data_IF_678103221014
#
_entry.id   IF_678103221014
#
_cell.length_a   1.000
_cell.length_b   1.000
_cell.length_c   1.000
_cell.angle_alpha   90.00
_cell.angle_beta   90.00
_cell.angle_gamma   90.00
#
_symmetry.space_group_name_H-M   'P 1'
#
loop_
_entity.id
_entity.type
_entity.pdbx_description
1 polymer ?
#
# COMPACT_ATOMS: atom_id res chain seq x y z
N UNK A 1 12.96 -15.75 21.34
CA UNK A 1 13.26 -16.18 20.17
C UNK A 1 14.53 -14.73 19.75
N UNK A 2 15.59 -15.29 20.03
CA UNK A 2 16.62 -13.95 19.79
C UNK A 2 17.15 -13.98 18.17
N UNK A 3 16.93 -12.39 17.84
CA UNK A 3 17.39 -12.31 16.00
C UNK A 3 18.09 -11.32 16.33
N UNK A 4 20.01 -11.19 15.58
CA UNK A 4 21.03 -10.39 15.59
C UNK A 4 21.34 -9.93 14.49
N UNK A 5 21.83 -8.83 14.28
CA UNK A 5 22.44 -7.87 13.15
C UNK A 5 23.11 -7.09 13.49
N UNK A 6 24.28 -6.92 13.06
CA UNK A 6 24.94 -5.47 13.39
C UNK A 6 24.31 -3.95 12.25
N UNK A 7 23.09 -4.58 11.57
CA UNK A 7 22.75 -3.55 10.87
C UNK A 7 21.18 -3.92 10.97
N UNK A 8 20.70 -3.33 12.11
CA UNK A 8 18.94 -3.00 12.76
C UNK A 8 18.46 -2.11 12.87
N UNK A 9 17.48 -1.34 11.94
CA UNK A 9 16.68 -0.29 11.58
C UNK A 9 15.78 0.04 12.82
N UNK A 10 16.39 0.77 13.49
CA UNK A 10 15.71 1.20 15.30
C UNK A 10 16.06 2.87 15.02
N UNK A 11 14.61 3.26 15.38
CA UNK A 11 14.64 4.81 15.51
C UNK A 11 15.21 5.79 14.43
N UNK A 12 14.70 5.30 13.83
CA UNK A 12 15.26 6.06 12.10
C UNK A 12 16.98 6.01 11.55
N UNK A 13 17.95 4.77 12.70
CA UNK A 13 19.20 4.73 12.46
C UNK A 13 19.65 3.21 12.47
N UNK A 14 20.72 2.83 12.05
CA UNK A 14 21.27 1.76 11.55
C UNK A 14 21.90 1.49 12.92
N UNK A 15 21.86 0.04 13.85
CA UNK A 15 22.19 -0.20 15.27
C UNK A 15 22.63 -1.37 15.07
N UNK A 16 23.60 -2.05 15.53
CA UNK A 16 24.09 -3.28 16.36
C UNK A 16 22.91 -3.52 17.55
N UNK A 17 22.39 -4.52 17.15
CA UNK A 17 21.11 -4.45 17.97
C UNK A 17 20.62 -6.53 18.13
N UNK A 18 20.57 -6.71 19.24
CA UNK A 18 19.69 -8.31 19.46
C UNK A 18 18.04 -7.69 19.61
N UNK A 19 16.83 -8.38 18.76
CA UNK A 19 15.40 -8.62 18.52
C UNK A 19 15.43 -9.57 19.63
N UNK A 20 14.32 -9.68 20.58
CA UNK A 20 13.56 -10.51 21.62
C UNK A 20 12.20 -10.94 21.08
N UNK A 21 11.94 -12.41 20.69
CA UNK A 21 10.86 -12.25 19.68
C UNK A 21 9.96 -13.24 20.38
N UNK A 22 8.67 -13.13 20.59
CA UNK A 22 7.85 -13.99 21.24
C UNK A 22 7.20 -14.84 20.19
N UNK A 23 7.60 -16.09 19.71
CA UNK A 23 6.67 -16.84 18.61
C UNK A 23 5.41 -17.32 19.31
N UNK A 24 5.15 -17.03 20.72
CA UNK A 24 3.68 -17.37 21.15
C UNK A 24 2.51 -16.15 21.06
N UNK A 25 2.74 -14.68 21.67
CA UNK A 25 2.46 -13.70 21.25
C UNK A 25 2.56 -13.04 19.64
N UNK A 26 3.84 -13.25 19.27
CA UNK A 26 3.71 -12.95 18.11
C UNK A 26 4.57 -11.46 18.25
N UNK A 27 5.50 -11.47 19.30
CA UNK A 27 5.49 -9.19 19.39
C UNK A 27 6.93 -9.60 19.40
N UNK A 28 7.40 -8.21 19.46
CA UNK A 28 8.64 -8.41 20.00
C UNK A 28 8.95 -7.34 21.48
N UNK A 29 9.30 -8.69 22.44
CA UNK A 29 9.54 -8.42 23.60
C UNK A 29 10.54 -7.27 24.35
N UNK A 30 11.65 -7.45 23.64
CA UNK A 30 12.97 -6.42 23.78
C UNK A 30 14.15 -6.19 22.87
N UNK A 31 14.60 -5.45 22.67
CA UNK A 31 15.75 -4.70 22.10
C UNK A 31 16.40 -4.51 22.67
N UNK A 32 18.12 -5.10 22.71
CA UNK A 32 19.19 -5.32 23.60
C UNK A 32 20.65 -5.31 22.45
N UNK A 33 21.79 -4.60 23.46
CA UNK A 33 22.73 -4.59 22.07
C UNK A 33 23.11 -6.16 21.69
N UNK A 34 23.70 -6.14 20.31
CA UNK A 34 24.45 -7.14 19.51
C UNK A 34 25.39 -8.20 20.65
N UNK A 35 25.24 -9.35 20.69
CA UNK A 35 25.58 -10.18 21.54
C UNK A 35 25.64 -10.10 22.86
N UNK A 36 24.64 -9.21 23.30
CA UNK A 36 24.28 -9.31 25.12
C UNK A 36 23.79 -10.89 24.94
N UNK A 37 23.28 -11.87 24.67
CA UNK A 37 22.71 -13.00 24.92
C UNK A 37 22.55 -13.76 23.47
N UNK A 38 23.19 -15.15 23.72
CA UNK A 38 22.92 -16.05 23.00
C UNK A 38 21.92 -15.58 21.92
N UNK A 39 22.48 -15.63 20.76
CA UNK A 39 21.45 -15.49 19.36
C UNK A 39 20.87 -16.95 18.89
N UNK A 40 19.53 -17.44 19.02
CA UNK A 40 19.31 -18.18 18.03
C UNK A 40 19.40 -18.16 16.44
N UNK A 41 19.14 -16.57 15.91
CA UNK A 41 19.66 -16.47 14.54
C UNK A 41 21.22 -15.18 14.91
N UNK A 42 22.00 -15.21 14.02
CA UNK A 42 22.70 -14.49 13.62
C UNK A 42 23.00 -14.01 11.83
N UNK A 43 22.63 -12.77 11.56
CA UNK A 43 22.14 -12.27 10.29
C UNK A 43 23.27 -11.25 9.98
N UNK A 44 24.68 -11.41 10.77
CA UNK A 44 25.97 -10.61 10.51
C UNK A 44 25.43 -8.76 10.26
N UNK A 45 25.89 -9.10 9.20
CA UNK A 45 25.84 -7.38 8.47
C UNK A 45 24.40 -7.19 7.50
N UNK A 46 23.56 -8.53 7.49
CA UNK A 46 22.35 -8.21 6.74
C UNK A 46 21.43 -6.84 7.04
N UNK A 47 21.23 -6.32 6.85
CA UNK A 47 20.29 -5.43 7.08
C UNK A 47 18.50 -6.19 7.51
N UNK A 48 18.63 -5.55 9.03
CA UNK A 48 17.19 -6.27 9.68
C UNK A 48 16.32 -4.87 9.22
N UNK A 49 15.07 -4.34 8.94
CA UNK A 49 14.03 -3.38 9.23
C UNK A 49 12.81 -3.92 9.47
N UNK A 50 11.89 -3.28 9.69
CA UNK A 50 10.98 -3.39 10.17
C UNK A 50 9.84 -4.33 8.65
N UNK A 51 8.71 -4.74 8.93
CA UNK A 51 7.79 -5.79 7.87
C UNK A 51 7.34 -4.14 7.29
N UNK A 52 7.35 -4.35 5.90
CA UNK A 52 6.35 -3.71 4.92
C UNK A 52 5.11 -4.02 4.86
N UNK A 53 4.52 -2.47 4.32
CA UNK A 53 3.19 -2.56 4.26
C UNK A 53 2.74 -1.83 3.11
N UNK A 54 1.99 -2.77 2.31
CA UNK A 54 0.93 -2.23 1.19
C UNK A 54 -0.18 -1.83 0.86
N UNK A 55 -0.35 -0.68 1.30
CA UNK A 55 -1.69 0.22 1.12
C UNK A 55 -2.55 0.56 -0.25
N UNK A 56 -1.94 -0.01 -1.23
CA UNK A 56 -2.63 0.14 -2.71
C UNK A 56 -1.93 -1.07 -3.70
N UNK A 57 -2.90 -1.77 -3.85
CA UNK A 57 -2.69 -3.48 -4.26
C UNK A 57 -3.47 -4.27 -4.72
N UNK A 58 -4.03 -4.22 -6.65
CA UNK A 58 -5.07 -5.18 -6.80
C UNK A 58 -4.70 -6.21 -6.50
N UNK A 59 -3.72 -6.89 -7.04
CA UNK A 59 -3.87 -8.45 -7.07
C UNK A 59 -2.24 -8.43 -7.68
N UNK A 60 -1.48 -10.11 -7.18
CA UNK A 60 -0.35 -10.60 -7.80
C UNK A 60 -0.89 -11.74 -8.05
N UNK A 61 0.14 -12.73 -8.76
CA UNK A 61 0.24 -14.26 -9.34
C UNK A 61 -1.23 -14.52 -9.44
N UNK A 62 -1.51 -14.09 -10.80
CA UNK A 62 -2.82 -14.20 -11.43
C UNK A 62 -4.51 -13.90 -10.76
N UNK A 63 -4.17 -13.41 -9.35
CA UNK A 63 -5.37 -13.23 -8.84
C UNK A 63 -5.48 -11.93 -8.26
N UNK A 64 -7.26 -11.33 -8.72
CA UNK A 64 -7.23 -9.92 -8.68
C UNK A 64 -8.43 -10.03 -7.20
N UNK A 65 -8.31 -8.66 -6.71
CA UNK A 65 -9.12 -8.66 -5.38
C UNK A 65 -10.64 -8.89 -6.23
N UNK A 66 -11.00 -8.18 -7.38
CA UNK A 66 -12.54 -8.63 -7.46
C UNK A 66 -12.98 -9.62 -8.31
N UNK A 67 -11.83 -10.99 -8.16
CA UNK A 67 -12.27 -12.02 -8.82
C UNK A 67 -13.20 -13.34 -7.23
N UNK A 68 -12.88 -12.32 -6.35
CA UNK A 68 -13.88 -12.99 -5.10
C UNK A 68 -13.54 -14.21 -5.26
N UNK A 69 -12.34 -14.79 -4.83
CA UNK A 69 -11.61 -15.94 -4.90
C UNK A 69 -10.69 -16.58 -3.39
N UNK A 70 -11.29 -17.20 -2.58
CA UNK A 70 -10.63 -16.94 -1.11
C UNK A 70 -9.23 -17.81 -1.55
N UNK A 71 -9.28 -18.79 -2.17
CA UNK A 71 -7.79 -19.65 -2.29
C UNK A 71 -6.53 -18.57 -3.26
N UNK A 72 -7.48 -17.73 -4.19
CA UNK A 72 -6.69 -16.83 -4.90
C UNK A 72 -5.87 -15.41 -4.00
N UNK A 73 -6.58 -15.21 -2.57
CA UNK A 73 -6.41 -14.57 -1.92
C UNK A 73 -5.10 -14.98 -0.48
N UNK A 74 -5.66 -16.12 -0.36
CA UNK A 74 -4.50 -16.80 0.27
C UNK A 74 -3.25 -17.18 -0.40
N UNK A 75 -3.50 -17.74 -1.43
CA UNK A 75 -2.08 -17.94 -2.22
C UNK A 75 -1.21 -16.35 -2.52
N UNK A 76 -2.22 -15.61 -2.85
CA UNK A 76 -1.23 -13.99 -2.79
C UNK A 76 -0.94 -13.55 -1.12
N UNK A 77 -1.49 -14.06 -0.32
CA UNK A 77 -0.77 -13.50 1.29
C UNK A 77 0.47 -14.28 1.22
N UNK A 78 0.21 -15.89 1.16
CA UNK A 78 1.46 -16.29 1.51
C UNK A 78 2.53 -16.29 0.06
N UNK A 79 2.61 -15.59 -1.02
CA UNK A 79 3.85 -14.99 -1.66
C UNK A 79 4.09 -13.74 -1.89
N UNK A 80 3.81 -13.10 -1.26
CA UNK A 80 4.13 -11.38 -1.15
C UNK A 80 4.82 -10.94 -0.08
N UNK A 81 5.00 -12.14 0.98
CA UNK A 81 6.28 -12.08 2.02
C UNK A 81 7.53 -12.32 1.46
N UNK A 82 7.41 -12.85 0.13
CA UNK A 82 9.01 -12.79 -0.90
C UNK A 82 9.16 -11.75 -1.30
N UNK A 83 8.63 -10.55 -1.10
CA UNK A 83 8.89 -9.41 -1.10
C UNK A 83 8.82 -8.06 -0.05
N UNK A 84 9.24 -8.96 1.01
CA UNK A 84 9.13 -7.87 2.32
C UNK A 84 7.81 -7.59 2.88
N UNK A 85 7.02 -7.92 2.57
CA UNK A 85 5.43 -7.36 2.97
C UNK A 85 4.79 -8.37 3.89
N UNK A 86 4.27 -7.67 5.29
CA UNK A 86 4.12 -8.45 6.36
C UNK A 86 3.05 -8.26 6.33
N UNK A 87 1.95 -7.02 5.47
CA UNK A 87 1.05 -6.37 5.83
C UNK A 87 0.32 -5.62 4.79
N UNK A 88 -0.93 -6.05 3.79
CA UNK A 88 -1.10 -5.05 2.82
C UNK A 88 -2.61 -5.03 2.85
N UNK A 89 -3.04 -4.01 1.73
CA UNK A 89 -4.66 -3.94 1.93
C UNK A 89 -4.99 -4.45 0.39
N UNK A 90 -5.72 -5.42 0.47
CA UNK A 90 -6.41 -5.87 -0.50
C UNK A 90 -7.22 -4.92 -1.51
N UNK A 91 -7.14 -4.33 -2.77
CA UNK A 91 -7.33 -3.16 -3.10
C UNK A 91 -8.60 -3.20 -4.33
N UNK A 92 -9.99 -3.03 -4.65
CA UNK A 92 -10.74 -2.86 -5.46
C UNK A 92 -10.14 -2.24 -6.49
N UNK A 93 -11.04 -2.40 -7.99
CA UNK A 93 -10.52 -1.92 -8.94
C UNK A 93 -12.44 -1.47 -9.09
N UNK A 94 -12.62 -0.56 -10.06
CA UNK A 94 -14.03 -0.40 -10.57
C UNK A 94 -15.20 -1.36 -11.19
N UNK A 95 -15.87 -1.19 -10.54
CA UNK A 95 -16.90 -2.56 -10.86
C UNK A 95 -18.51 -2.05 -10.84
N UNK A 96 -19.17 -3.32 -11.00
CA UNK A 96 -20.54 -3.19 -10.61
C UNK A 96 -20.71 -3.20 -9.03
N UNK A 97 -22.04 -2.48 -8.21
CA UNK A 97 -22.06 -3.10 -7.24
C UNK A 97 -21.94 -4.62 -6.40
N UNK A 98 -22.38 -5.26 -7.54
CA UNK A 98 -22.83 -7.01 -7.67
C UNK A 98 -20.91 -7.55 -7.18
N UNK A 99 -20.55 -7.60 -8.24
CA UNK A 99 -18.85 -7.54 -8.23
C UNK A 99 -18.12 -7.38 -7.00
N UNK A 100 -18.54 -5.56 -6.95
CA UNK A 100 -17.40 -5.06 -5.54
C UNK A 100 -18.29 -5.44 -4.49
N UNK A 101 -19.74 -6.09 -3.85
CA UNK A 101 -20.07 -6.60 -2.88
C UNK A 101 -19.27 -7.81 -2.59
N UNK A 102 -19.03 -9.06 -3.73
CA UNK A 102 -18.53 -10.18 -3.37
C UNK A 102 -17.02 -10.00 -3.37
N UNK A 103 -16.81 -8.95 -3.53
CA UNK A 103 -14.76 -9.07 -3.66
C UNK A 103 -14.58 -8.63 -1.65
N UNK A 104 -15.42 -7.36 -1.77
CA UNK A 104 -15.54 -7.14 -0.15
C UNK A 104 -15.74 -7.82 0.82
N UNK A 105 -16.67 -8.87 0.81
CA UNK A 105 -17.25 -10.30 1.28
C UNK A 105 -16.50 -11.44 1.46
N UNK A 106 -15.74 -11.36 0.23
CA UNK A 106 -14.19 -12.31 -0.02
C UNK A 106 -13.51 -12.24 0.45
N UNK A 107 -12.41 -10.82 0.68
CA UNK A 107 -11.82 -10.32 1.57
C UNK A 107 -12.07 -10.14 2.94
N UNK A 108 -13.06 -9.72 3.54
CA UNK A 108 -13.91 -9.96 5.11
C UNK A 108 -13.63 -11.28 5.75
N UNK A 109 -14.05 -13.06 5.17
CA UNK A 109 -14.05 -13.88 5.21
C UNK A 109 -12.45 -14.34 5.43
N UNK A 110 -11.37 -14.13 4.48
CA UNK A 110 -10.43 -14.51 4.45
C UNK A 110 -9.30 -14.01 5.77
N UNK A 111 -9.74 -12.54 5.60
CA UNK A 111 -9.25 -11.70 7.09
C UNK A 111 -9.90 -12.16 8.33
N UNK A 112 -10.99 -12.42 8.67
CA UNK A 112 -11.48 -12.82 9.79
C UNK A 112 -10.98 -14.09 10.26
N UNK A 113 -10.73 -15.13 9.14
CA UNK A 113 -10.30 -16.38 9.68
C UNK A 113 -9.19 -16.57 9.61
N UNK A 114 -7.93 -15.57 8.88
CA UNK A 114 -6.41 -15.08 9.49
C UNK A 114 -6.92 -14.79 10.70
N UNK A 115 -7.48 -13.84 11.27
CA UNK A 115 -7.04 -13.24 12.42
C UNK A 115 -7.72 -14.53 13.53
N UNK A 116 -8.35 -15.48 13.49
CA UNK A 116 -8.98 -16.59 14.31
C UNK A 116 -7.57 -17.78 14.68
N UNK A 117 -7.62 -18.04 13.56
CA UNK A 117 -6.16 -18.63 13.80
C UNK A 117 -5.41 -18.39 12.31
N UNK A 118 -4.33 -18.12 12.73
CA UNK A 118 -3.05 -17.56 11.84
C UNK A 118 -2.13 -19.10 11.02
N UNK A 119 -2.77 -19.79 11.35
CA UNK A 119 -2.16 -21.24 11.14
C UNK A 119 -3.08 -21.12 9.30
N UNK A 120 -4.13 -20.99 9.44
CA UNK A 120 -5.25 -21.34 8.62
C UNK A 120 -5.19 -20.17 7.10
N UNK A 121 -4.16 -19.06 7.07
CA UNK A 121 -4.05 -18.20 6.14
C UNK A 121 -2.77 -17.42 6.45
N UNK A 122 -1.19 -18.49 6.59
CA UNK A 122 -0.33 -18.14 6.89
C UNK A 122 0.35 -16.93 5.47
N UNK A 123 1.43 -16.36 6.25
CA UNK A 123 2.06 -15.02 5.05
C UNK A 123 1.69 -13.75 5.90
N UNK A 124 1.45 -12.73 4.82
CA UNK A 124 1.16 -11.49 5.42
C UNK A 124 -0.09 -11.51 5.40
N UNK A 125 -0.47 -10.19 6.80
CA UNK A 125 -1.55 -10.10 7.13
C UNK A 125 -2.12 -8.44 5.84
N UNK A 126 -3.67 -9.22 6.18
CA UNK A 126 -4.53 -8.42 5.44
C UNK A 126 -5.21 -7.52 6.62
N UNK A 127 -4.57 -6.19 6.60
CA UNK A 127 -5.04 -4.58 7.70
C UNK A 127 -6.42 -4.33 7.32
N UNK A 128 -6.95 -4.98 6.42
CA UNK A 128 -7.90 -3.86 5.93
C UNK A 128 -8.47 -3.77 4.87
N UNK A 129 -9.07 -3.28 3.75
CA UNK A 129 -9.57 -3.08 2.47
C UNK A 129 -9.13 -1.78 1.92
N UNK A 130 -8.75 -1.38 0.72
CA UNK A 130 -8.43 -0.50 -0.10
C UNK A 130 -10.01 -0.24 -1.34
N UNK A 131 -10.70 0.51 -0.96
CA UNK A 131 -11.79 0.91 -1.91
C UNK A 131 -11.35 1.34 -2.90
N UNK A 132 -10.39 1.44 -3.86
CA UNK A 132 -10.58 2.41 -4.79
C UNK A 132 -11.62 1.72 -6.08
N UNK A 133 -12.11 2.64 -6.51
CA UNK A 133 -13.46 3.41 -7.13
C UNK A 133 -14.58 2.58 -6.53
N UNK A 134 -15.83 3.17 -6.61
CA UNK A 134 -16.60 3.38 -8.00
C UNK A 134 -16.64 5.14 -8.14
N UNK A 135 -16.28 5.81 -7.09
CA UNK A 135 -16.65 7.04 -7.22
C UNK A 135 -15.24 8.17 -7.22
N UNK A 136 -15.15 7.87 -9.20
CA UNK A 136 -13.72 8.48 -9.84
C UNK A 136 -14.59 9.32 -10.66
N UNK A 137 -13.27 10.24 -11.02
CA UNK A 137 -13.85 11.29 -12.60
C UNK A 137 -13.64 10.18 -13.47
N UNK A 138 -14.84 10.21 -14.48
CA UNK A 138 -14.61 9.52 -16.03
C UNK A 138 -13.58 10.00 -16.58
N UNK A 139 -13.14 11.55 -16.43
CA UNK A 139 -11.91 12.16 -17.15
C UNK A 139 -10.76 11.65 -17.20
N UNK A 140 -10.11 11.20 -15.59
CA UNK A 140 -8.75 10.79 -15.00
C UNK A 140 -8.81 9.35 -14.37
N UNK A 141 -10.37 8.47 -14.82
CA UNK A 141 -10.50 7.34 -14.60
C UNK A 141 -8.82 6.23 -14.88
N UNK A 142 -8.29 6.59 -15.60
CA UNK A 142 -7.15 5.83 -16.19
C UNK A 142 -7.52 4.63 -16.96
N UNK A 143 -7.02 3.10 -16.28
CA UNK A 143 -7.60 2.03 -16.82
C UNK A 143 -9.06 1.13 -16.07
N UNK A 144 -9.68 1.94 -15.65
CA UNK A 144 -10.60 1.66 -14.67
C UNK A 144 -12.05 1.61 -15.69
N UNK A 145 -12.89 0.61 -15.40
CA UNK A 145 -14.16 0.94 -16.30
C UNK A 145 -14.93 2.08 -16.37
N UNK A 146 -15.36 2.79 -17.14
CA UNK A 146 -15.88 4.35 -17.03
C UNK A 146 -17.77 3.87 -16.95
N UNK A 147 -18.11 3.02 -17.22
CA UNK A 147 -19.45 2.70 -16.97
C UNK A 147 -19.96 2.27 -15.27
N UNK A 148 -19.02 2.08 -14.67
CA UNK A 148 -19.38 1.92 -13.47
C UNK A 148 -18.24 3.28 -12.58
N UNK A 149 -18.08 3.81 -12.92
CA UNK A 149 -17.58 5.71 -12.72
C UNK A 149 -18.89 5.99 -12.06
N UNK A 150 -19.31 6.49 -11.23
CA UNK A 150 -20.06 7.33 -10.33
C UNK A 150 -19.78 8.61 -9.37
N UNK A 151 -20.57 9.39 -9.17
CA UNK A 151 -20.93 10.83 -8.14
C UNK A 151 -20.49 9.69 -6.50
N UNK A 152 -19.94 9.84 -5.92
CA UNK A 152 -20.01 9.49 -4.23
C UNK A 152 -21.79 9.46 -3.88
N UNK A 153 -21.86 8.30 -3.03
CA UNK A 153 -23.44 7.91 -2.51
C UNK A 153 -23.13 7.22 -1.35
N UNK A 154 -23.64 7.75 -0.30
CA UNK A 154 -23.54 7.17 1.31
C UNK A 154 -24.07 5.80 1.46
N UNK A 155 -25.11 5.50 1.13
CA UNK A 155 -25.92 4.72 1.45
C UNK A 155 -25.76 3.57 0.29
N UNK A 156 -24.83 3.42 -1.27
CA UNK A 156 -24.23 2.71 -1.65
C UNK A 156 -22.61 2.60 -0.46
N UNK A 157 -22.18 3.05 -0.33
CA UNK A 157 -20.96 3.26 0.92
C UNK A 157 -21.17 2.34 2.40
N UNK A 158 -22.27 2.61 2.65
CA UNK A 158 -23.00 1.53 3.66
C UNK A 158 -22.70 0.09 3.32
N UNK A 159 -23.61 0.31 2.54
CA UNK A 159 -23.64 -1.49 1.76
C UNK A 159 -22.35 -1.84 1.91
N UNK A 160 -21.12 -0.98 1.28
CA UNK A 160 -19.93 -1.90 0.92
C UNK A 160 -19.51 -1.74 2.46
N UNK A 161 -19.65 -1.23 3.67
CA UNK A 161 -18.79 -0.79 4.34
C UNK A 161 -19.47 -2.18 5.30
N UNK A 162 -20.78 -2.48 4.97
CA UNK A 162 -21.52 -3.48 6.26
C UNK A 162 -20.81 -4.94 5.32
N UNK A 163 -20.38 -5.20 3.68
CA UNK A 163 -20.52 -6.34 3.44
C UNK A 163 -19.03 -6.80 3.77
N UNK A 164 -17.88 -5.32 3.91
CA UNK A 164 -16.66 -5.58 4.47
C UNK A 164 -17.00 -5.67 5.21
N UNK A 165 -17.51 -6.16 6.73
CA UNK A 165 -17.53 -6.36 7.93
C UNK A 165 -16.77 -5.22 8.78
N UNK A 166 -16.78 -3.82 8.13
CA UNK A 166 -16.24 -2.67 8.43
C UNK A 166 -14.73 -2.57 7.62
N UNK A 167 -14.21 -3.72 7.43
CA UNK A 167 -12.37 -3.40 6.94
C UNK A 167 -12.21 -2.52 6.19
N UNK A 168 -12.91 -1.63 4.84
CA UNK A 168 -12.63 -0.31 4.63
C UNK A 168 -12.14 0.16 5.45
N UNK A 169 -10.78 0.39 4.95
CA UNK A 169 -9.52 1.70 5.44
C UNK A 169 -9.34 2.71 5.03
N UNK A 170 -9.65 2.89 3.57
CA UNK A 170 -8.96 3.84 2.73
C UNK A 170 -10.45 3.44 1.54
N UNK A 171 -10.96 4.63 1.19
CA UNK A 171 -11.46 4.99 0.15
C UNK A 171 -10.72 5.96 -1.23
N UNK A 172 -10.65 5.61 -1.99
CA UNK A 172 -9.74 6.87 -2.76
C UNK A 172 -11.43 7.30 -4.16
N UNK A 173 -11.44 8.46 -4.00
CA UNK A 173 -12.38 9.38 -4.63
C UNK A 173 -12.10 10.84 -5.41
N UNK A 174 -12.29 10.73 -6.16
CA UNK A 174 -12.65 12.35 -7.26
C UNK A 174 -13.29 13.25 -6.40
N UNK A 175 -12.90 14.44 -5.25
CA UNK A 175 -13.20 15.27 -4.49
C UNK A 175 -14.56 15.96 -5.11
N UNK A 176 -13.79 16.69 -6.67
CA UNK A 176 -14.95 17.61 -6.91
C UNK A 176 -16.29 16.46 -7.63
N UNK A 177 -16.61 15.76 -7.16
CA UNK A 177 -17.63 14.97 -7.45
C UNK A 177 -18.89 14.46 -6.34
N UNK A 178 -17.73 15.07 -5.11
CA UNK A 178 -18.21 14.98 -3.36
C UNK A 178 -19.22 15.86 -2.95
N UNK A 179 -20.03 16.02 -3.43
CA UNK A 179 -21.34 17.64 -3.35
C UNK A 179 -21.01 17.60 -1.58
N UNK A 180 -20.73 19.25 -1.29
CA UNK A 180 -20.79 19.59 -0.03
C UNK A 180 -19.46 18.98 1.08
N UNK A 181 -18.48 17.74 -0.23
CA UNK A 181 -17.72 16.92 0.83
C UNK A 181 -18.14 15.86 2.16
N UNK A 182 -19.76 15.69 1.61
CA UNK A 182 -20.19 14.42 2.64
C UNK A 182 -19.82 13.43 2.67
N UNK A 183 -19.43 12.57 1.71
CA UNK A 183 -18.72 11.25 1.47
C UNK A 183 -17.27 11.51 2.52
N UNK A 184 -16.24 12.91 2.05
CA UNK A 184 -15.16 12.59 2.68
C UNK A 184 -15.52 13.08 4.01
N UNK A 185 -16.39 14.11 4.98
CA UNK A 185 -16.74 13.82 6.01
C UNK A 185 -17.22 12.49 6.75
N UNK A 186 -18.12 11.85 6.06
CA UNK A 186 -18.26 10.54 6.79
C UNK A 186 -17.06 9.79 6.78
N UNK A 187 -16.64 9.54 5.91
CA UNK A 187 -15.45 8.76 6.11
C UNK A 187 -14.30 9.00 7.08
N UNK A 188 -14.56 10.25 7.40
CA UNK A 188 -13.02 11.15 8.80
C UNK A 188 -13.96 10.75 9.87
N UNK A 189 -15.09 10.76 10.19
CA UNK A 189 -15.63 11.05 11.41
C UNK A 189 -16.27 9.01 11.79
N UNK A 190 -15.65 8.26 10.95
CA UNK A 190 -15.58 6.68 10.86
C UNK A 190 -14.56 5.93 10.93
N UNK A 191 -13.33 7.55 10.77
CA UNK A 191 -11.91 6.69 11.43
C UNK A 191 -11.35 5.81 9.69
N UNK A 192 -12.12 6.32 8.53
CA UNK A 192 -11.69 5.67 7.30
C UNK A 192 -10.86 6.96 6.77
N UNK A 193 -9.58 6.44 5.52
CA UNK A 193 -9.26 7.64 5.20
C UNK A 193 -9.93 8.00 3.90
N UNK A 194 -10.33 9.07 3.60
CA UNK A 194 -10.63 9.27 2.29
C UNK A 194 -9.45 9.94 1.57
N UNK A 195 -9.31 9.33 0.73
CA UNK A 195 -7.70 9.15 -0.30
C UNK A 195 -8.08 10.14 -1.68
N UNK A 196 -7.74 11.55 -2.30
CA UNK A 196 -7.89 11.91 -3.13
C UNK A 196 -7.02 11.45 -4.63
N UNK A 197 -8.20 10.69 -5.51
CA UNK A 197 -7.50 10.15 -6.83
C UNK A 197 -7.94 10.30 -7.82
N UNK A 198 -7.86 9.59 -9.34
CA UNK A 198 -8.58 9.61 -10.18
C UNK A 198 -9.46 10.77 -10.26
N UNK A 199 -9.14 11.94 -10.33
CA UNK A 199 -9.79 13.25 -10.13
C UNK A 199 -9.38 14.18 -10.81
N UNK A 200 -10.01 15.64 -11.37
CA UNK A 200 -10.24 16.24 -12.09
C UNK A 200 -9.81 17.65 -10.92
N UNK A 201 -9.61 17.54 -9.70
CA UNK A 201 -9.99 18.72 -9.14
C UNK A 201 -8.57 19.53 -9.34
N UNK A 202 -9.43 21.06 -9.07
CA UNK A 202 -8.09 21.88 -8.64
C UNK A 202 -7.41 21.86 -7.31
N UNK A 203 -6.48 22.82 -7.38
CA UNK A 203 -6.03 22.69 -6.22
C UNK A 203 -6.08 23.27 -4.74
N UNK A 204 -7.46 24.65 -5.05
CA UNK A 204 -8.39 24.99 -4.39
C UNK A 204 -9.25 23.68 -3.74
N UNK A 205 -10.16 23.16 -4.43
CA UNK A 205 -11.24 21.71 -4.35
C UNK A 205 -10.38 20.62 -4.06
N UNK A 206 -9.15 19.99 -3.75
CA UNK A 206 -8.49 19.30 -2.90
C UNK A 206 -8.02 20.30 -1.46
N UNK A 207 -7.71 21.04 -1.45
CA UNK A 207 -7.41 21.78 0.06
C UNK A 207 -9.01 21.89 0.78
N UNK A 208 -10.15 22.44 0.01
CA UNK A 208 -11.27 22.17 0.77
C UNK A 208 -11.85 20.91 0.73
N UNK A 209 -11.58 19.75 0.21
CA UNK A 209 -11.27 18.50 0.58
C UNK A 209 -10.48 17.66 1.90
N UNK A 210 -9.22 18.34 2.01
CA UNK A 210 -8.56 18.33 3.02
C UNK A 210 -9.29 18.96 4.45
N UNK A 211 -9.57 19.87 4.16
CA UNK A 211 -10.56 21.01 5.49
C UNK A 211 -11.27 19.98 5.98
N UNK A 212 -11.99 19.45 5.12
CA UNK A 212 -13.36 18.38 5.49
C UNK A 212 -12.76 16.93 5.89
N UNK A 213 -11.48 16.71 5.84
CA UNK A 213 -10.89 15.59 6.50
C UNK A 213 -10.74 14.61 5.35
N UNK A 214 -10.38 14.93 4.56
CA UNK A 214 -9.50 13.43 3.34
C UNK A 214 -7.75 13.97 4.31
N UNK A 215 -7.42 12.85 4.14
CA UNK A 215 -5.47 12.89 4.65
C UNK A 215 -5.22 12.42 3.71
N UNK A 216 -5.20 11.74 2.76
CA UNK A 216 -4.12 11.13 1.52
C UNK A 216 -4.68 11.74 0.04
N UNK A 217 -3.72 11.65 -1.26
CA UNK A 217 -3.57 11.32 -2.50
C UNK A 217 -2.94 10.13 -2.70
N UNK A 218 -3.87 9.69 -3.76
CA UNK A 218 -3.85 8.40 -4.44
C UNK A 218 -2.63 8.49 -5.46
N UNK A 219 -1.61 7.63 -5.58
CA UNK A 219 -0.86 7.53 -6.91
C UNK A 219 -0.67 8.81 -6.94
N UNK A 220 -0.38 10.00 -6.83
CA UNK A 220 0.40 11.22 -6.61
C UNK A 220 0.74 11.17 -8.05
N UNK A 221 0.55 12.39 -9.05
CA UNK A 221 0.94 12.39 -10.59
C UNK A 221 0.04 11.46 -11.53
N UNK A 222 -0.39 10.54 -10.68
CA UNK A 222 -1.02 9.58 -12.02
C UNK A 222 -2.94 9.31 -11.76
N UNK A 223 -3.13 9.20 -12.57
CA UNK A 223 -4.99 9.60 -12.26
C UNK A 223 -5.13 10.90 -12.06
N UNK A 224 -4.77 11.79 -12.17
CA UNK A 224 -5.09 13.11 -12.24
C UNK A 224 -4.51 14.16 -12.59
N UNK A 225 -5.35 15.60 -13.35
CA UNK A 225 -4.63 16.86 -13.28
C UNK A 225 -3.40 16.83 -13.08
N UNK A 226 -2.54 17.26 -13.96
CA UNK A 226 -0.92 17.21 -14.01
C UNK A 226 -0.48 18.67 -13.60
N UNK A 227 0.52 18.37 -12.74
CA UNK A 227 1.33 19.94 -11.79
C UNK A 227 1.35 20.71 -12.66
N UNK A 228 0.71 22.06 -12.74
CA UNK A 228 1.37 23.20 -13.57
C UNK A 228 1.28 24.69 -12.88
N UNK A 229 2.26 24.92 -12.89
CA UNK A 229 2.87 26.47 -12.42
C UNK A 229 1.20 27.40 -11.89
N UNK A 230 0.50 27.27 -12.85
CA UNK A 230 -0.91 28.54 -12.16
C UNK A 230 -2.10 27.47 -11.88
N UNK A 231 -2.32 26.21 -12.23
CA UNK A 231 -3.17 25.54 -11.66
C UNK A 231 -2.19 23.88 -10.97
N UNK A 232 -1.92 24.21 -9.75
CA UNK A 232 -1.17 22.75 -9.32
C UNK A 232 -1.50 21.52 -9.48
N UNK A 233 -3.05 21.42 -9.45
CA UNK A 233 -3.75 20.91 -9.13
C UNK A 233 -3.90 19.89 -7.92
N UNK A 234 -4.05 18.65 -8.02
CA UNK A 234 -3.92 18.04 -6.49
C UNK A 234 -2.89 17.38 -6.16
N UNK A 235 -1.46 17.70 -6.91
CA UNK A 235 -0.13 17.39 -6.92
C UNK A 235 0.23 18.31 -6.04
N UNK A 236 -0.19 19.61 -7.06
CA UNK A 236 0.44 20.84 -5.94
C UNK A 236 -0.37 21.23 -4.40
N UNK A 237 -1.62 20.57 -4.53
CA UNK A 237 -2.04 20.46 -2.96
C UNK A 237 -1.80 19.62 -2.00
N UNK A 238 -0.82 18.26 -2.41
CA UNK A 238 -0.26 17.16 -2.17
C UNK A 238 0.95 17.79 -1.82
N UNK A 239 2.01 18.55 -2.04
CA UNK A 239 3.33 19.52 -1.68
C UNK A 239 3.04 20.65 -0.71
N UNK A 240 1.54 21.20 -0.73
CA UNK A 240 1.99 22.54 0.07
C UNK A 240 1.62 21.69 1.44
N UNK A 241 0.27 20.94 1.18
CA UNK A 241 -0.10 20.31 3.52
C UNK A 241 0.58 19.55 3.26
N UNK A 242 1.84 19.42 4.09
CA UNK A 242 2.66 18.43 4.68
C UNK A 242 1.73 17.19 5.41
N UNK A 243 0.92 17.70 5.82
CA UNK A 243 0.16 16.74 7.35
C UNK A 243 -0.75 15.78 6.53
N UNK A 244 -0.86 15.88 5.25
CA UNK A 244 -1.24 15.03 4.18
C UNK A 244 -0.60 14.11 3.58
N UNK A 245 -1.29 12.77 3.62
CA UNK A 245 -0.33 11.67 3.42
C UNK A 245 -0.58 11.85 1.46
N UNK A 246 0.77 10.98 1.16
CA UNK A 246 0.56 10.94 -0.38
C UNK A 246 1.24 9.34 -0.60
N UNK A 247 0.34 9.39 -1.73
CA UNK A 247 1.48 7.68 -1.83
C UNK A 247 1.76 7.70 -3.49
N UNK A 248 2.81 7.01 -3.72
CA UNK A 248 3.76 7.11 -4.76
C UNK A 248 3.92 5.56 -5.35
N UNK A 249 3.95 5.61 -6.66
CA UNK A 249 4.75 4.02 -7.39
C UNK A 249 5.99 4.38 -7.70
N UNK A 250 7.00 3.93 -7.28
CA UNK A 250 8.28 3.79 -7.47
C UNK A 250 8.82 2.77 -8.10
N UNK A 251 7.99 2.59 -9.29
CA UNK A 251 8.75 1.56 -10.19
C UNK A 251 9.98 2.36 -11.68
N UNK A 252 9.70 3.48 -11.81
CA UNK A 252 10.14 4.51 -12.89
C UNK A 252 9.76 4.46 -14.30
N UNK A 253 8.24 4.10 -14.08
CA UNK A 253 7.57 3.81 -15.20
C UNK A 253 6.14 5.46 -14.73
N UNK A 254 5.78 4.67 -14.08
CA UNK A 254 4.88 5.86 -13.21
C UNK A 254 5.12 7.01 -13.15
N UNK A 255 6.21 7.34 -12.71
CA UNK A 255 7.18 8.54 -12.14
C UNK A 255 8.31 8.81 -12.33
N UNK A 256 8.91 9.52 -13.18
CA UNK A 256 10.29 9.42 -13.24
C UNK A 256 10.90 9.93 -11.97
N UNK A 257 12.63 9.43 -11.88
CA UNK A 257 13.18 9.72 -10.29
C UNK A 257 13.42 10.58 -9.86
N UNK A 258 12.97 12.07 -11.13
CA UNK A 258 13.20 13.45 -10.55
C UNK A 258 12.25 14.03 -9.80
N UNK A 259 10.78 13.33 -10.27
CA UNK A 259 9.57 13.26 -9.52
C UNK A 259 9.12 12.13 -8.44
N UNK A 260 9.69 11.47 -8.27
CA UNK A 260 9.92 10.46 -7.39
C UNK A 260 11.13 11.46 -5.78
N UNK A 261 12.07 12.09 -6.50
CA UNK A 261 12.55 12.84 -5.55
C UNK A 261 12.13 13.69 -5.16
N UNK A 262 11.55 14.56 -6.13
CA UNK A 262 10.60 16.28 -5.35
C UNK A 262 9.32 15.40 -4.55
N UNK A 263 8.91 14.32 -5.10
CA UNK A 263 7.74 14.51 -4.19
C UNK A 263 8.16 13.79 -2.47
N UNK A 264 9.06 13.45 -2.17
CA UNK A 264 9.78 13.18 -1.05
C UNK A 264 10.33 14.05 -0.60
N UNK A 265 11.14 14.87 -1.42
CA UNK A 265 11.64 16.07 -0.87
C UNK A 265 10.47 17.02 0.44
N UNK A 266 9.09 16.91 -0.55
CA UNK A 266 8.13 17.80 -0.34
C UNK A 266 7.23 17.40 0.90
N UNK A 267 7.34 15.54 0.80
CA UNK A 267 6.34 15.38 2.41
C UNK A 267 7.45 15.01 3.39
N UNK A 268 8.64 14.90 2.96
CA UNK A 268 9.79 14.60 4.50
C UNK A 268 9.47 12.99 4.52
N UNK A 269 10.15 12.74 5.64
CA UNK A 269 10.18 11.30 6.24
C UNK A 269 9.01 10.56 6.43
N UNK A 270 8.00 11.57 7.10
CA UNK A 270 6.61 11.04 7.84
C UNK A 270 5.41 10.91 6.67
N UNK A 271 5.03 11.47 5.36
CA UNK A 271 3.69 11.34 5.27
C UNK A 271 3.72 10.90 3.60
N UNK A 272 4.85 10.73 3.14
CA UNK A 272 5.13 9.90 1.80
C UNK A 272 4.98 8.32 2.00
N UNK A 273 4.17 7.63 1.52
CA UNK A 273 4.12 6.47 1.22
C UNK A 273 4.37 5.97 0.04
N UNK A 274 4.82 4.36 0.12
CA UNK A 274 5.46 3.84 -1.40
C UNK A 274 4.27 3.04 -0.95
N UNK A 275 3.62 2.45 -2.33
CA UNK A 275 2.46 1.53 -2.91
C UNK A 275 3.04 0.81 -4.12
N UNK A 276 2.63 -0.66 -4.44
CA UNK A 276 3.01 -0.96 -5.25
C UNK A 276 1.84 -0.74 -6.59
N UNK A 277 0.85 -0.66 -6.42
CA UNK A 277 -0.48 -0.55 -7.14
C UNK A 277 -0.35 -1.85 -8.19
N UNK A 278 -0.11 -2.87 -7.16
CA UNK A 278 0.36 -3.82 -8.64
C UNK A 278 -1.19 -4.78 -8.82
N UNK A 279 -0.70 -5.28 -9.99
CA UNK A 279 -2.17 -6.10 -10.74
C UNK A 279 -1.52 -7.37 -10.73
N UNK A 280 -2.70 -8.38 -11.03
CA UNK A 280 -2.60 -9.61 -10.93
C UNK A 280 -1.33 -9.90 -11.92
N UNK A 281 -1.03 -9.29 -12.50
CA UNK A 281 0.47 -9.94 -13.56
C UNK A 281 1.66 -10.10 -12.65
N UNK A 282 1.81 -9.38 -11.35
CA UNK A 282 2.91 -9.42 -10.56
C UNK A 282 3.39 -10.78 -10.45
N UNK A 283 4.77 -11.23 -10.86
CA UNK A 283 5.19 -12.58 -10.41
C UNK A 283 4.81 -13.52 -11.53
N UNK A 284 3.75 -12.96 -12.69
CA UNK A 284 3.83 -13.93 -14.31
C UNK A 284 4.71 -13.10 -15.16
N UNK A 285 4.74 -14.30 -16.21
CA UNK A 285 5.86 -14.19 -17.11
C UNK A 285 5.17 -13.16 -17.96
N UNK A 286 6.67 -12.31 -18.82
CA UNK A 286 6.15 -11.23 -19.82
C UNK A 286 5.13 -12.11 -21.37
N UNK A 287 4.36 -11.26 -21.51
CA UNK A 287 3.68 -11.76 -22.29
C UNK A 287 2.19 -12.24 -21.94
N UNK A 288 1.71 -12.58 -20.80
CA UNK A 288 0.79 -12.72 -20.04
C UNK A 288 -0.36 -11.89 -20.33
N UNK A 289 -1.24 -12.08 -20.64
CA UNK A 289 -2.69 -11.34 -21.07
C UNK A 289 -3.76 -11.68 -20.41
N UNK A 290 -4.62 -11.11 -19.67
CA UNK A 290 -5.07 -11.25 -18.75
C UNK A 290 -5.98 -9.77 -18.82
N UNK A 291 -7.60 -10.13 -18.27
CA UNK A 291 -8.76 -9.03 -17.85
C UNK A 291 -7.93 -8.71 -16.81
N UNK A 292 -8.15 -7.33 -16.41
CA UNK A 292 -8.19 -6.42 -15.57
C UNK A 292 -9.18 -5.39 -15.60
N UNK A 293 -10.62 -5.71 -14.77
CA UNK A 293 -11.88 -4.48 -14.74
C UNK A 293 -12.47 -4.75 -16.23
N UNK A 294 -12.68 -5.84 -16.33
CA UNK A 294 -13.19 -5.83 -18.25
C UNK A 294 -12.28 -5.83 -19.57
N UNK A 295 -11.49 -5.07 -19.05
CA UNK A 295 -10.29 -4.87 -20.14
C UNK A 295 -9.05 -5.82 -20.55
N UNK A 296 -8.89 -6.15 -21.61
CA UNK A 296 -7.08 -6.80 -21.88
C UNK A 296 -6.43 -6.30 -21.73
N UNK A 297 -5.96 -6.75 -21.31
CA UNK A 297 -4.25 -6.11 -20.67
C UNK A 297 -3.15 -7.28 -20.95
N UNK A 298 -2.22 -6.66 -21.40
CA UNK A 298 -0.89 -7.14 -21.26
C UNK A 298 0.81 -6.90 -20.49
N UNK A 299 1.23 -7.31 -20.29
CA UNK A 299 2.61 -7.86 -19.40
C UNK A 299 3.76 -7.42 -20.42
N UNK A 300 4.56 -6.06 -20.29
CA UNK A 300 5.57 -6.00 -20.98
C UNK A 300 6.81 -6.48 -20.32
N UNK A 301 8.30 -6.26 -21.35
CA UNK A 301 9.34 -7.00 -21.18
C UNK A 301 10.36 -6.27 -19.74
N UNK A 302 9.59 -4.81 -19.51
CA UNK A 302 10.20 -3.50 -19.07
C UNK A 302 8.98 -3.53 -17.35
N UNK A 303 8.44 -4.71 -17.60
CA UNK A 303 7.35 -5.08 -16.19
C UNK A 303 6.54 -3.94 -15.93
N UNK A 304 6.01 -3.12 -17.64
CA UNK A 304 4.80 -2.45 -17.28
C UNK A 304 3.86 -3.25 -17.95
N UNK A 305 2.31 -2.84 -17.45
CA UNK A 305 1.16 -3.63 -17.60
C UNK A 305 0.11 -2.28 -19.02
N UNK A 306 -0.16 -3.42 -19.87
CA UNK A 306 -1.20 -2.34 -21.01
C UNK A 306 -2.20 -2.33 -20.97
N UNK A 307 -3.20 -1.32 -21.25
CA UNK A 307 -4.22 -1.83 -22.07
C UNK A 307 -4.18 -2.04 -23.55
N UNK A 308 -4.16 -3.09 -24.01
CA UNK A 308 -4.08 -3.91 -25.38
C UNK A 308 -4.91 -2.75 -26.38
N UNK A 309 -6.07 -2.17 -25.90
CA UNK A 309 -6.79 -1.19 -27.24
C UNK A 309 -5.83 0.00 -27.02
N UNK A 310 -5.88 0.25 -25.70
CA UNK A 310 -4.90 2.05 -25.86
C UNK A 310 -3.65 2.11 -25.55
N UNK A 311 -3.06 1.05 -24.96
CA UNK A 311 -1.85 1.25 -24.67
C UNK A 311 -1.82 2.02 -23.64
N UNK A 312 -2.60 2.47 -22.52
CA UNK A 312 -2.70 2.84 -21.18
C UNK A 312 -1.80 2.43 -20.83
N UNK A 313 -0.55 2.37 -20.35
CA UNK A 313 0.22 2.07 -18.73
C UNK A 313 -1.45 2.01 -17.28
N UNK A 314 -1.47 0.69 -16.92
CA UNK A 314 -2.35 0.16 -16.05
C UNK A 314 -1.79 -0.69 -14.88
N UNK A 315 -1.66 0.34 -13.62
CA UNK A 315 -1.21 -0.43 -12.52
C UNK A 315 0.72 -0.85 -12.86
N UNK A 316 0.77 -1.11 -11.92
CA UNK A 316 2.09 -1.73 -11.89
C UNK A 316 2.30 -3.82 -11.69
N UNK A 317 3.61 -3.81 -11.63
CA UNK A 317 4.37 -5.38 -11.48
C UNK A 317 5.01 -5.13 -9.79
N UNK A 318 5.13 -4.19 -9.49
CA UNK A 318 6.21 -3.22 -8.36
C UNK A 318 6.43 -4.40 -7.49
N UNK A 319 7.61 -4.82 -6.91
CA UNK A 319 7.69 -5.62 -5.55
C UNK A 319 7.89 -3.98 -4.64
N UNK A 320 7.60 -4.63 -3.44
CA UNK A 320 7.94 -3.23 -2.39
C UNK A 320 9.20 -3.72 -1.95
N UNK A 321 10.41 -4.54 -1.82
CA UNK A 321 11.58 -4.58 -1.42
C UNK A 321 12.56 -3.84 -2.86
N UNK A 322 12.16 -4.05 -3.88
CA UNK A 322 12.51 -3.41 -5.47
C UNK A 322 12.23 -2.03 -5.14
N UNK A 323 11.13 -1.62 -5.03
CA UNK A 323 10.99 -0.42 -4.65
C UNK A 323 11.83 0.67 -4.07
N UNK A 324 12.03 -0.31 -2.40
CA UNK A 324 12.60 0.50 -1.40
C UNK A 324 14.25 0.11 -2.47
N UNK A 325 14.52 -0.36 -3.15
CA UNK A 325 15.75 -0.53 -3.93
C UNK A 325 15.98 1.42 -4.65
N UNK A 326 14.53 1.16 -5.23
CA UNK A 326 14.63 2.02 -6.29
C UNK A 326 14.52 3.48 -5.75
N UNK A 327 14.27 3.69 -4.44
CA UNK A 327 14.17 4.90 -3.59
C UNK A 327 15.70 5.52 -3.45
N UNK A 328 16.27 4.30 -2.81
CA UNK A 328 17.38 4.67 -2.02
C UNK A 328 18.36 4.72 -3.60
N UNK A 329 18.90 3.85 -4.67
CA UNK A 329 19.61 4.16 -4.95
C UNK A 329 19.67 4.60 -6.83
N UNK A 330 18.25 4.80 -6.84
CA UNK A 330 17.63 5.67 -8.44
C UNK A 330 17.60 7.23 -8.45
N UNK A 331 16.59 7.31 -7.54
CA UNK A 331 15.99 8.29 -6.81
C UNK A 331 16.69 9.08 -5.67
N UNK A 332 17.69 8.86 -5.01
CA UNK A 332 18.55 9.50 -3.82
C UNK A 332 17.43 9.61 -2.88
N UNK A 333 16.94 8.76 -2.35
CA UNK A 333 15.73 9.46 -1.14
C UNK A 333 16.53 8.90 -0.23
N UNK A 334 16.57 9.75 0.95
CA UNK A 334 17.27 9.08 2.43
C UNK A 334 17.07 7.50 3.09
N UNK A 335 17.46 7.25 3.44
CA UNK A 335 17.25 5.22 3.97
C UNK A 335 16.19 6.32 5.40
N UNK A 336 15.55 7.02 6.19
CA UNK A 336 14.77 7.30 6.85
C UNK A 336 13.56 7.28 5.77
N UNK A 337 13.64 8.10 4.97
CA UNK A 337 12.63 8.68 4.48
C UNK A 337 11.86 7.40 3.77
N UNK A 338 13.04 6.67 2.82
CA UNK A 338 13.04 5.26 1.90
C UNK A 338 12.10 4.07 3.08
N UNK A 339 12.73 4.16 4.23
CA UNK A 339 11.71 2.95 4.71
C UNK A 339 10.84 3.38 5.64
N UNK A 340 10.65 4.18 5.76
CA UNK A 340 9.39 5.05 6.55
C UNK A 340 7.96 4.98 5.51
N UNK A 341 8.86 5.10 4.10
CA UNK A 341 7.71 5.24 2.86
C UNK A 341 7.18 3.90 2.70
N UNK A 342 7.71 2.62 3.03
CA UNK A 342 7.57 1.14 2.90
C UNK A 342 6.66 0.75 4.31
N UNK A 343 6.87 1.07 5.24
CA UNK A 343 6.79 0.59 6.64
C UNK A 343 6.20 1.47 8.09
N UNK A 344 6.17 2.63 8.18
CA UNK A 344 5.79 3.60 9.74
C UNK A 344 4.78 4.28 8.93
N UNK A 345 4.90 5.08 7.94
CA UNK A 345 4.11 5.50 7.15
C UNK A 345 2.80 5.02 6.38
N UNK A 346 3.11 3.97 5.59
CA UNK A 346 1.38 2.81 5.69
C UNK A 346 0.64 3.01 7.07
N UNK A 347 1.39 2.38 8.05
CA UNK A 347 0.92 2.39 9.43
C UNK A 347 0.03 3.31 9.98
N UNK A 348 0.63 4.40 10.18
CA UNK A 348 0.31 5.54 10.63
C UNK A 348 -1.06 5.78 9.14
N UNK A 349 -0.74 5.96 8.23
CA UNK A 349 -2.05 6.30 7.62
C UNK A 349 -3.30 5.73 7.65
N UNK A 350 -3.40 4.11 7.91
CA UNK A 350 -4.31 3.07 8.30
C UNK A 350 -4.61 3.22 10.09
N UNK A 351 -4.10 4.34 11.17
CA UNK A 351 -3.78 4.13 12.37
C UNK A 351 -3.55 2.44 12.71
N UNK A 352 -2.66 2.06 12.73
CA UNK A 352 -2.10 0.73 12.92
C UNK A 352 -0.49 0.93 13.42
N UNK A 353 -0.26 2.16 13.30
CA UNK A 353 1.50 2.87 14.02
C UNK A 353 1.39 2.25 15.29
N UNK A 354 0.62 2.08 16.48
CA UNK A 354 0.98 1.41 17.51
C UNK A 354 1.68 -0.08 17.52
N UNK A 355 1.23 -0.87 16.78
CA UNK A 355 1.55 -2.42 16.66
C UNK A 355 2.15 -2.47 15.47
N UNK A 356 2.28 -1.96 14.48
CA UNK A 356 3.12 -1.88 13.27
C UNK A 356 3.88 -1.01 12.70
N UNK A 357 5.03 -0.83 12.23
CA UNK A 357 5.48 -0.34 11.08
C UNK A 357 7.07 0.15 11.86
N UNK A 358 7.40 -0.69 12.78
CA UNK A 358 9.10 -0.03 13.91
C UNK A 358 9.14 -1.39 14.18
N UNK A 359 10.50 -1.25 14.29
CA UNK A 359 10.69 -2.27 15.63
C UNK A 359 11.35 -1.91 16.93
N UNK A 360 10.05 -1.96 17.63
CA UNK A 360 10.04 -1.53 19.32
C UNK A 360 9.19 -2.63 19.91
N UNK A 361 9.24 -3.01 21.37
CA UNK A 361 9.03 -3.85 22.11
C UNK A 361 7.36 -3.40 21.82
N UNK A 362 6.70 -4.54 22.24
CA UNK A 362 5.28 -4.03 22.54
C UNK A 362 4.27 -4.36 20.62
N UNK A 363 4.97 -4.04 19.90
CA UNK A 363 4.94 -4.13 18.57
C UNK A 363 4.61 -5.87 18.23
N UNK A 364 3.85 -5.93 16.99
CA UNK A 364 4.14 -7.09 16.32
C UNK A 364 5.49 -7.35 15.98
N UNK A 365 6.03 -8.62 15.99
CA UNK A 365 7.26 -8.98 15.48
C UNK A 365 7.08 -9.64 13.89
N UNK A 366 6.87 -8.38 13.09
CA UNK A 366 6.95 -7.95 11.37
C UNK A 366 8.41 -7.36 11.18
N UNK A 367 9.64 -9.10 10.73
CA UNK A 367 10.74 -8.40 10.59
C UNK A 367 11.19 -9.13 9.40
N UNK A 368 11.85 -8.06 7.87
CA UNK A 368 12.39 -8.44 6.99
C UNK A 368 13.99 -8.50 7.16
N UNK A 369 14.47 -9.04 6.82
CA UNK A 369 15.98 -9.37 6.70
C UNK A 369 16.62 -9.64 5.31
N UNK A 370 17.06 -8.22 5.23
CA UNK A 370 17.79 -7.78 3.38
C UNK A 370 19.17 -8.54 3.14
N UNK A 371 19.24 -8.85 1.79
CA UNK A 371 20.27 -8.80 1.20
C UNK A 371 21.11 -7.71 0.79
N UNK A 372 22.48 -7.32 0.17
CA UNK A 372 23.00 -6.27 -0.20
C UNK A 372 21.96 -6.01 -1.43
N UNK A 373 21.62 -6.62 -2.17
CA UNK A 373 20.86 -6.30 -3.64
C UNK A 373 19.36 -6.01 -2.89
N UNK A 374 18.88 -5.94 -1.82
CA UNK A 374 17.35 -5.93 -1.66
C UNK A 374 16.70 -7.31 -1.62
N UNK A 375 17.07 -8.32 -1.89
CA UNK A 375 16.23 -9.47 -1.96
C UNK A 375 16.10 -9.94 -0.78
N UNK A 376 15.08 -10.91 -0.48
CA UNK A 376 14.30 -10.93 0.74
C UNK A 376 15.54 -11.83 1.43
N UNK A 377 16.13 -12.29 2.82
CA UNK A 377 16.92 -13.55 3.06
C UNK A 377 15.85 -14.21 3.86
N UNK A 378 14.89 -13.65 4.52
CA UNK A 378 14.00 -14.19 5.66
C UNK A 378 12.81 -12.84 5.96
N UNK A 379 11.87 -13.52 6.86
CA UNK A 379 10.79 -12.59 6.79
C UNK A 379 9.84 -13.50 8.32
N UNK A 380 9.89 -12.67 9.18
CA UNK A 380 8.52 -12.59 10.18
C UNK A 380 7.33 -12.49 10.07
N UNK A 381 5.88 -12.93 9.55
CA UNK A 381 5.32 -12.23 10.37
C UNK A 381 4.29 -12.49 11.12
N UNK A 382 4.24 -11.75 12.38
CA UNK A 382 3.90 -11.81 13.87
C UNK A 382 5.03 -13.08 14.95
N UNK A 383 6.22 -13.04 14.12
CA UNK A 383 7.41 -13.25 15.39
C UNK A 383 6.88 -15.05 14.76
N UNK A 384 6.65 -15.00 13.20
CA UNK A 384 6.90 -16.99 13.02
C UNK A 384 7.49 -16.49 11.35
N UNK A 385 8.16 -17.46 10.96
CA UNK A 385 9.11 -17.22 9.51
C UNK A 385 8.67 -18.67 8.90
#
# INVERSE_FOLDING_TARGET
>A
MILQSKRVWILNQWMEAQIEVSTESGKIEGICSYGSRQADMDFGELRVVPGFIDVHTHGAYGFDTNDAEEEGLRNWAQNIVSEGVTGFLPTTITQSEEVLTKALKNVAKVAREQKADRDSVPGAEILGIHLEGTYLSQKYKGAQPEEFCVKPDLEQFKRYFDASDGLIRIVTLACENDEGYQMTRFLNENGIVASLGHSSATCAQAAMAFANGARSVTHVYNGMAPFHHREPGIPGAAFRFKDVFGEIICDGLHSDWSAVYTFFTCKGPDHGVMVSDALRFKGLPVGTRMLFGGNLVELYEDGSAHLVDSGTLAGSTLKINEGLRNLVEKAGVPWQTAINACTLNPARLIGMERTKGSLQAGKDADIVVLREDYSVETIFCRGRN
#
